data_IF_744854555627
#
_entry.id   IF_744854555627
#
_cell.length_a   1.000
_cell.length_b   1.000
_cell.length_c   1.000
_cell.angle_alpha   90.00
_cell.angle_beta   90.00
_cell.angle_gamma   90.00
#
_symmetry.space_group_name_H-M   'P 1'
#
loop_
_entity.id
_entity.type
_entity.pdbx_description
1 polymer ?
#
# COMPACT_ATOMS: atom_id res chain seq x y z
N UNK A 1 3.75 7.92 -17.43
CA UNK A 1 4.23 6.89 -16.78
C UNK A 1 5.34 7.11 -15.64
N UNK A 2 5.41 7.25 -14.78
CA UNK A 2 6.36 7.60 -13.71
C UNK A 2 6.96 6.47 -12.91
N UNK A 3 8.44 6.32 -12.75
CA UNK A 3 9.22 5.58 -12.11
C UNK A 3 9.50 5.80 -10.44
N UNK A 4 9.87 4.74 -9.98
CA UNK A 4 10.25 4.59 -8.58
C UNK A 4 10.98 3.67 -8.73
N UNK A 5 12.84 4.07 -7.98
CA UNK A 5 13.46 2.89 -7.39
C UNK A 5 13.91 3.16 -6.32
N UNK A 6 13.89 1.69 -5.67
CA UNK A 6 14.06 1.60 -4.05
C UNK A 6 14.62 0.15 -3.97
N UNK A 7 15.98 0.15 -3.19
CA UNK A 7 16.88 -1.11 -3.38
C UNK A 7 16.92 -1.62 -4.67
N UNK A 8 16.92 -1.30 -5.71
CA UNK A 8 17.60 -1.79 -7.06
C UNK A 8 16.06 -2.42 -7.46
N UNK A 9 14.89 -2.41 -7.16
CA UNK A 9 13.55 -2.99 -7.47
C UNK A 9 13.16 -1.26 -8.00
N UNK A 10 11.95 -1.72 -9.50
CA UNK A 10 11.69 -1.01 -9.83
C UNK A 10 9.95 -0.89 -9.87
N UNK A 11 9.65 0.44 -9.56
CA UNK A 11 8.27 0.70 -9.65
C UNK A 11 7.65 1.74 -10.81
N UNK A 12 6.57 1.33 -11.19
CA UNK A 12 6.13 1.89 -12.06
C UNK A 12 4.27 2.38 -11.78
N UNK A 13 4.24 3.62 -11.95
CA UNK A 13 2.95 4.24 -11.76
C UNK A 13 1.95 4.34 -13.17
N UNK A 14 0.91 3.74 -13.25
CA UNK A 14 -0.34 3.39 -14.08
C UNK A 14 -1.63 4.81 -14.11
N UNK A 15 -2.08 4.59 -12.45
CA UNK A 15 -2.90 5.53 -12.58
C UNK A 15 -3.20 6.18 -11.47
N UNK A 16 -3.50 7.16 -11.30
CA UNK A 16 -3.80 7.84 -9.84
C UNK A 16 -5.13 8.64 -9.93
N UNK A 17 -5.89 8.40 -8.46
CA UNK A 17 -7.45 8.70 -8.74
C UNK A 17 -6.93 9.54 -6.95
N UNK A 18 -7.37 10.27 -7.44
CA UNK A 18 -7.44 11.35 -5.78
C UNK A 18 -8.85 11.99 -5.57
N UNK A 19 -9.66 10.90 -5.48
CA UNK A 19 -10.77 11.21 -5.08
C UNK A 19 -10.94 11.48 -3.51
N UNK A 20 -11.92 11.93 -3.03
CA UNK A 20 -11.91 12.32 -1.60
C UNK A 20 -11.71 11.68 -0.29
N UNK A 21 -12.39 10.57 -0.79
CA UNK A 21 -12.73 9.18 0.02
C UNK A 21 -11.76 8.30 0.19
N UNK A 22 -11.44 7.40 -0.66
CA UNK A 22 -10.57 6.49 -1.33
C UNK A 22 -9.64 7.04 -2.21
N UNK A 23 -9.28 7.42 -2.24
CA UNK A 23 -7.60 7.92 -3.62
C UNK A 23 -7.02 6.90 -3.36
N UNK A 24 -6.41 6.35 -4.96
CA UNK A 24 -5.53 5.26 -5.01
C UNK A 24 -4.67 5.54 -5.80
N UNK A 25 -3.49 4.63 -6.05
CA UNK A 25 -2.91 4.25 -7.32
C UNK A 25 -2.95 2.87 -7.32
N UNK A 26 -2.70 2.80 -8.67
CA UNK A 26 -2.37 1.81 -9.45
C UNK A 26 -0.77 1.65 -9.79
N UNK A 27 0.22 1.09 -9.84
CA UNK A 27 1.78 1.03 -10.15
C UNK A 27 1.77 -0.70 -10.36
N UNK A 28 2.85 -1.22 -11.07
CA UNK A 28 3.24 -2.02 -11.25
C UNK A 28 4.44 -2.25 -10.59
N UNK A 29 4.57 -3.37 -9.89
CA UNK A 29 6.12 -4.37 -9.65
C UNK A 29 6.77 -5.59 -10.33
N UNK A 30 8.00 -5.75 -11.55
CA UNK A 30 8.00 -6.44 -12.28
C UNK A 30 7.32 -6.99 -13.32
N UNK A 31 6.18 -7.86 -12.93
CA UNK A 31 4.90 -8.30 -13.96
C UNK A 31 4.00 -8.17 -13.83
N UNK A 32 3.57 -7.82 -12.16
CA UNK A 32 2.56 -7.87 -11.39
C UNK A 32 1.60 -6.34 -10.96
N UNK A 33 0.74 -5.88 -11.05
CA UNK A 33 -0.46 -5.30 -10.97
C UNK A 33 -0.87 -5.03 -9.66
N UNK A 34 -0.57 -4.06 -9.07
CA UNK A 34 -0.72 -3.38 -7.85
C UNK A 34 -1.58 -2.01 -7.32
N UNK A 35 -2.75 -2.60 -6.82
CA UNK A 35 -3.14 -0.75 -6.15
C UNK A 35 -3.32 -0.88 -4.50
N UNK A 36 -2.88 0.67 -3.96
CA UNK A 36 -2.57 0.71 -2.87
C UNK A 36 -4.10 2.11 -2.61
N UNK A 37 -4.97 1.62 -1.93
CA UNK A 37 -5.80 2.31 -1.77
C UNK A 37 -6.14 3.28 -0.25
N UNK A 38 -5.73 4.67 -0.02
CA UNK A 38 -5.70 5.10 1.16
C UNK A 38 -7.45 5.34 1.50
N UNK A 39 -7.58 5.75 3.06
CA UNK A 39 -8.94 6.05 3.66
C UNK A 39 -8.74 7.17 4.54
N UNK A 40 -9.79 7.93 4.22
CA UNK A 40 -9.86 9.39 5.02
C UNK A 40 -9.75 9.02 6.16
N UNK A 41 -9.23 9.53 7.22
CA UNK A 41 -9.61 8.57 8.81
C UNK A 41 -9.63 9.71 9.65
N UNK A 42 -9.73 9.76 11.34
CA UNK A 42 -9.74 10.54 12.18
C UNK A 42 -8.35 10.58 12.99
N UNK A 43 -8.31 11.01 14.00
CA UNK A 43 -7.30 11.31 14.87
C UNK A 43 -7.22 10.13 15.95
N UNK A 44 -8.02 9.62 15.77
CA UNK A 44 -7.67 8.59 16.90
C UNK A 44 -7.75 6.70 15.99
N UNK A 45 -7.93 7.20 14.74
CA UNK A 45 -7.69 5.71 14.00
C UNK A 45 -5.45 6.32 13.85
N UNK A 46 -5.58 7.25 13.62
CA UNK A 46 -4.15 7.61 13.34
C UNK A 46 -3.24 7.38 14.48
N UNK A 47 -3.49 7.42 15.92
CA UNK A 47 -3.24 7.01 16.98
C UNK A 47 -2.90 5.01 17.40
N UNK A 48 -3.68 4.40 16.54
CA UNK A 48 -3.72 3.25 16.62
C UNK A 48 -2.92 2.63 15.60
N UNK A 49 -2.74 3.60 14.37
CA UNK A 49 -2.21 3.07 13.27
C UNK A 49 -0.84 3.93 12.73
N UNK A 50 -0.26 4.49 13.15
CA UNK A 50 0.93 5.63 13.16
C UNK A 50 1.79 5.31 11.62
N UNK A 51 1.90 3.97 11.81
CA UNK A 51 3.25 3.25 10.34
C UNK A 51 2.49 3.88 9.26
N UNK A 52 1.05 3.73 9.75
CA UNK A 52 0.16 3.48 8.24
C UNK A 52 -0.47 4.97 7.68
N UNK A 53 0.32 6.11 8.94
CA UNK A 53 -0.71 7.37 9.04
C UNK A 53 0.28 8.41 7.88
N UNK A 54 -1.33 9.24 7.02
CA UNK A 54 -0.06 10.04 6.07
C UNK A 54 -1.36 11.84 6.30
N UNK A 55 -0.09 12.58 5.81
CA UNK A 55 -1.35 13.68 5.98
C UNK A 55 -0.89 14.48 4.13
N UNK A 56 -1.76 14.92 4.04
CA UNK A 56 -1.54 16.12 2.34
C UNK A 56 -1.73 17.06 2.72
N UNK A 57 -1.27 18.08 1.94
CA UNK A 57 -0.98 19.41 2.00
C UNK A 57 -2.01 20.43 2.71
N UNK A 58 -3.13 20.12 2.34
CA UNK A 58 -4.41 20.42 3.10
C UNK A 58 -4.62 20.32 4.61
N UNK A 59 -4.16 19.57 5.25
CA UNK A 59 -4.30 18.97 6.56
C UNK A 59 -5.41 17.46 6.83
N UNK A 60 -5.79 17.20 5.68
CA UNK A 60 -6.64 16.05 5.68
C UNK A 60 -5.88 14.86 6.08
N UNK A 61 -6.20 13.80 6.92
CA UNK A 61 -5.21 12.60 7.32
C UNK A 61 -5.94 11.74 6.62
N UNK A 62 -4.81 10.33 6.20
CA UNK A 62 -5.04 9.11 5.40
C UNK A 62 -4.28 8.25 6.39
N UNK A 63 -5.26 6.89 5.81
CA UNK A 63 -4.19 5.87 6.21
C UNK A 63 -4.12 4.87 5.17
N UNK A 64 -2.81 4.08 5.52
CA UNK A 64 -2.78 3.34 3.86
C UNK A 64 -3.71 2.19 4.09
N UNK A 65 -4.79 1.77 3.79
CA UNK A 65 -6.02 0.88 3.76
C UNK A 65 -5.77 -0.46 2.98
N UNK A 66 -6.62 -0.26 2.22
CA UNK A 66 -6.33 -1.66 0.98
C UNK A 66 -4.59 -1.87 0.03
N UNK A 67 -4.38 -3.17 0.31
CA UNK A 67 -3.06 -3.27 -0.56
C UNK A 67 -3.79 -4.65 -1.45
N UNK A 68 -3.82 -4.62 -2.57
CA UNK A 68 -4.18 -5.40 -3.62
C UNK A 68 -3.22 -5.35 -4.94
N UNK A 69 -3.60 -7.09 -5.01
CA UNK A 69 -2.91 -7.49 -6.44
C UNK A 69 -3.76 -8.14 -7.23
N UNK A 70 -3.53 -7.96 -8.63
CA UNK A 70 -4.26 -8.49 -9.75
C UNK A 70 -3.63 -9.87 -10.47
N UNK A 71 -4.52 -10.66 -10.08
CA UNK A 71 -3.98 -12.03 -10.41
C UNK A 71 -5.47 -12.27 -11.37
N UNK A 72 -5.13 -13.49 -12.19
CA UNK A 72 -7.06 -13.82 -13.52
C UNK A 72 -7.88 -12.59 -13.34
N UNK A 73 -7.13 -11.50 -13.64
CA UNK A 73 -8.55 -9.86 -14.01
C UNK A 73 -9.21 -9.79 -12.22
N UNK A 74 -9.07 -10.05 -11.21
CA UNK A 74 -9.43 -10.01 -10.11
C UNK A 74 -8.57 -9.14 -9.45
N UNK A 75 -8.87 -8.66 -8.27
CA UNK A 75 -8.00 -7.71 -6.87
C UNK A 75 -7.72 -8.87 -6.43
N UNK A 76 -7.01 -9.25 -5.75
CA UNK A 76 -7.13 -10.03 -4.31
C UNK A 76 -6.48 -9.30 -3.31
N UNK A 77 -6.76 -8.86 -2.16
CA UNK A 77 -6.50 -8.14 -0.76
C UNK A 77 -5.37 -8.81 0.06
N UNK A 78 -4.25 -8.47 -0.13
CA UNK A 78 -3.24 -8.64 1.38
C UNK A 78 -3.73 -9.15 2.54
N UNK A 79 -3.16 -10.33 2.89
CA UNK A 79 -3.48 -10.57 4.30
C UNK A 79 -2.38 -10.77 5.40
N UNK A 80 -1.91 -9.79 6.16
CA UNK A 80 -0.66 -9.75 7.21
C UNK A 80 -0.29 -10.90 7.78
N UNK A 81 0.47 -11.41 7.68
CA UNK A 81 0.65 -12.76 8.22
C UNK A 81 0.72 -13.01 9.99
N UNK A 82 0.35 -13.63 10.24
CA UNK A 82 -0.26 -13.55 12.01
C UNK A 82 1.08 -14.43 12.62
N UNK A 83 2.08 -15.08 11.97
CA UNK A 83 3.27 -15.80 12.82
C UNK A 83 4.86 -15.76 11.96
N UNK A 84 5.85 -15.87 12.99
CA UNK A 84 7.16 -15.90 12.15
C UNK A 84 7.51 -17.15 11.68
N UNK A 85 8.40 -16.98 10.43
CA UNK A 85 9.19 -17.40 9.86
C UNK A 85 8.38 -16.81 8.00
N UNK A 86 9.34 -17.22 7.11
CA UNK A 86 10.86 -17.33 6.76
C UNK A 86 11.52 -16.19 5.68
N UNK A 87 12.44 -15.85 5.31
CA UNK A 87 13.38 -15.57 4.56
C UNK A 87 12.18 -15.72 3.45
N UNK A 88 12.11 -14.73 2.39
CA UNK A 88 10.76 -14.52 1.25
C UNK A 88 10.09 -15.37 1.69
N UNK A 89 8.50 -14.35 2.82
CA UNK A 89 7.88 -14.90 2.59
C UNK A 89 6.39 -14.95 1.21
N UNK A 90 6.58 -16.30 1.25
CA UNK A 90 5.32 -16.43 0.27
C UNK A 90 3.95 -15.43 1.00
N UNK A 91 3.74 -14.51 0.65
CA UNK A 91 2.58 -13.42 0.60
C UNK A 91 1.19 -14.34 0.12
N UNK A 92 0.48 -14.40 1.19
CA UNK A 92 -1.24 -14.50 0.88
C UNK A 92 -1.73 -13.34 0.93
N UNK A 93 -2.57 -13.51 -0.70
CA UNK A 93 -4.13 -12.38 -0.90
C UNK A 93 -5.18 -13.00 -1.37
N UNK A 94 -5.81 -12.75 -0.69
CA UNK A 94 -7.52 -13.30 -0.52
C UNK A 94 -8.55 -12.53 -1.07
N UNK A 95 -9.78 -13.61 -1.89
CA UNK A 95 -10.47 -12.61 -2.28
C UNK A 95 -11.88 -13.70 -2.60
N UNK A 96 -13.11 -13.27 -2.09
CA UNK A 96 -14.19 -13.57 -1.61
C UNK A 96 -13.78 -16.14 -1.46
N UNK A 97 -13.17 -15.48 -0.35
CA UNK A 97 -12.94 -17.34 0.11
C UNK A 97 -11.24 -17.96 -0.96
N UNK A 98 -11.40 -17.19 -2.18
CA UNK A 98 -10.28 -17.55 -2.71
C UNK A 98 -9.02 -17.35 -2.30
N UNK A 99 -7.98 -18.25 -1.95
CA UNK A 99 -6.19 -17.69 -1.74
C UNK A 99 -5.63 -17.74 -2.81
N UNK A 100 -4.50 -17.06 -2.71
CA UNK A 100 -3.82 -16.81 -3.56
C UNK A 100 -2.14 -16.52 -2.97
N UNK A 101 -1.52 -17.23 -3.09
CA UNK A 101 -0.60 -17.27 -2.77
C UNK A 101 1.18 -16.96 -3.68
N UNK A 102 2.00 -15.63 -3.55
CA UNK A 102 2.89 -15.47 -4.46
C UNK A 102 4.02 -14.80 -3.59
N UNK A 103 5.44 -15.23 -3.62
CA UNK A 103 6.65 -14.93 -3.17
C UNK A 103 6.93 -13.10 -3.88
N UNK A 104 6.79 -12.30 -2.49
CA UNK A 104 7.18 -11.02 -2.90
C UNK A 104 8.43 -10.41 -2.01
N UNK A 105 8.67 -9.05 -1.87
CA UNK A 105 9.82 -8.49 -1.34
C UNK A 105 9.18 -7.97 0.39
N UNK A 106 10.11 -8.47 0.94
CA UNK A 106 9.50 -8.46 2.55
C UNK A 106 8.75 -7.23 2.53
N UNK A 107 9.11 -6.09 1.90
CA UNK A 107 8.67 -4.19 2.37
C UNK A 107 8.04 -4.29 1.34
N UNK A 108 7.28 -4.74 0.56
CA UNK A 108 6.65 -4.50 -0.47
C UNK A 108 5.60 -3.53 -0.39
N UNK A 109 4.79 -4.17 0.89
CA UNK A 109 3.57 -3.32 1.31
C UNK A 109 4.63 -1.99 1.97
N UNK A 110 5.25 -1.78 2.72
CA UNK A 110 5.93 -1.05 3.23
C UNK A 110 6.77 0.33 2.40
N UNK A 111 7.44 -0.35 1.14
CA UNK A 111 7.27 0.50 -0.43
C UNK A 111 6.56 1.05 -0.81
N UNK A 112 5.40 0.09 -1.12
CA UNK A 112 4.29 0.68 -2.09
C UNK A 112 3.44 2.13 -1.21
N UNK A 113 3.28 1.66 0.37
CA UNK A 113 2.69 2.76 1.17
C UNK A 113 2.88 4.19 0.73
N UNK A 114 4.72 4.05 0.31
CA UNK A 114 5.46 6.00 0.69
C UNK A 114 5.36 6.03 -0.90
N UNK A 115 5.66 5.24 -1.97
CA UNK A 115 5.69 5.42 -3.28
C UNK A 115 4.01 6.21 -4.12
N UNK A 116 3.13 5.45 -3.05
CA UNK A 116 1.61 5.88 -3.81
C UNK A 116 1.47 6.95 -2.99
N UNK A 117 1.93 7.17 -1.55
CA UNK A 117 1.28 8.49 -1.04
C UNK A 117 1.77 10.10 -1.19
N UNK A 118 3.55 9.58 -1.58
CA UNK A 118 4.30 10.48 -2.20
C UNK A 118 3.30 11.10 -3.67
N UNK A 119 2.71 9.98 -4.60
CA UNK A 119 2.35 10.31 -5.92
C UNK A 119 0.99 10.95 -5.49
N UNK A 120 0.18 10.77 -4.59
CA UNK A 120 -1.05 11.36 -4.17
C UNK A 120 -0.73 12.99 -3.42
N UNK A 121 0.44 13.23 -3.28
CA UNK A 121 0.95 14.30 -2.65
C UNK A 121 0.49 14.35 -1.21
N UNK A 122 0.48 13.39 -0.56
CA UNK A 122 1.01 13.24 0.69
C UNK A 122 2.12 12.74 1.50
N UNK A 123 2.31 12.86 2.93
CA UNK A 123 3.60 12.62 3.34
C UNK A 123 3.91 12.03 4.68
N UNK A 124 4.66 11.19 4.85
CA UNK A 124 4.11 10.45 6.41
C UNK A 124 3.87 11.58 7.35
N UNK A 125 3.14 11.07 8.64
CA UNK A 125 2.71 11.93 10.09
C UNK A 125 4.23 11.23 10.55
N UNK A 126 4.48 11.68 10.98
CA UNK A 126 6.13 11.69 11.40
C UNK A 126 5.22 10.64 13.30
N UNK A 127 5.93 9.64 13.54
CA UNK A 127 5.29 9.03 14.37
C UNK A 127 5.82 10.15 15.57
N UNK A 128 4.87 10.89 16.66
CA UNK A 128 5.08 11.60 17.88
C UNK A 128 5.25 11.22 18.47
N UNK A 129 7.22 11.09 18.72
CA UNK A 129 7.20 10.61 19.82
C UNK A 129 6.87 10.91 21.04
N UNK A 130 6.28 9.98 21.84
CA UNK A 130 5.98 10.30 22.94
C UNK A 130 6.97 10.33 24.59
#
# INVERSE_FOLDING_TARGET
>A
MRQYSVDHQNYHIFKTETGEKNPYVHFQWGKFDFRMTFNTCNKDAVRENPKKAFSSANGKQYLAGLFEVLYQSEWFEFVKPTAHGMQLEETLWSRNGQDYYVEFPKDIRSVAQVICAEELGMSPLEAVSA
#
